data_IF_593051299501
#
_entry.id   IF_593051299501
#
_cell.length_a   1.000
_cell.length_b   1.000
_cell.length_c   1.000
_cell.angle_alpha   90.00
_cell.angle_beta   90.00
_cell.angle_gamma   90.00
#
_symmetry.space_group_name_H-M   'P 1'
#
loop_
_entity.id
_entity.type
_entity.pdbx_description
1 polymer ?
#
# COMPACT_ATOMS: atom_id res chain seq x y z
N UNK A 1 -10.21 14.29 0.37
CA UNK A 1 -9.92 14.69 2.09
C UNK A 1 -8.90 13.94 2.38
N UNK A 2 -7.66 14.74 3.32
CA UNK A 2 -7.04 13.35 3.91
C UNK A 2 -6.98 14.19 4.92
N UNK A 3 -7.55 13.03 6.44
CA UNK A 3 -7.87 13.41 7.37
C UNK A 3 -6.69 12.30 8.35
N UNK A 4 -6.29 13.13 9.22
CA UNK A 4 -5.47 11.80 10.28
C UNK A 4 -5.87 12.17 11.74
N UNK A 5 -6.01 10.92 12.22
CA UNK A 5 -6.79 10.28 13.62
C UNK A 5 -5.66 9.23 14.34
N UNK A 6 -5.41 9.74 15.62
CA UNK A 6 -5.52 8.99 16.35
C UNK A 6 -6.29 7.74 17.09
N UNK A 7 -5.38 7.05 17.77
CA UNK A 7 -6.32 5.56 18.32
C UNK A 7 -7.87 5.74 19.47
N UNK A 8 -7.96 6.92 20.11
CA UNK A 8 -8.97 7.93 20.82
C UNK A 8 -10.39 8.10 20.14
N UNK A 9 -10.05 8.22 18.73
CA UNK A 9 -10.81 9.13 17.69
C UNK A 9 -11.77 7.49 16.70
N UNK A 10 -11.70 6.52 17.11
CA UNK A 10 -11.77 5.33 16.35
C UNK A 10 -13.43 5.42 16.49
N UNK A 11 -14.51 5.62 17.28
CA UNK A 11 -16.12 6.52 16.86
C UNK A 11 -16.18 7.11 15.98
N UNK A 12 -15.65 8.11 16.26
CA UNK A 12 -15.66 9.51 14.99
C UNK A 12 -14.80 8.86 13.68
N UNK A 13 -14.01 8.29 13.02
CA UNK A 13 -13.64 7.27 12.08
C UNK A 13 -15.00 6.50 11.23
N UNK A 14 -15.24 5.69 12.41
CA UNK A 14 -16.47 4.02 11.99
C UNK A 14 -17.83 5.56 11.78
N UNK A 15 -17.89 6.52 12.28
CA UNK A 15 -19.44 6.80 11.97
C UNK A 15 -18.68 8.00 10.47
N UNK A 16 -18.06 8.19 10.42
CA UNK A 16 -17.55 8.61 8.45
C UNK A 16 -17.20 7.48 7.36
N UNK A 17 -16.86 6.53 7.94
CA UNK A 17 -16.91 5.43 7.07
C UNK A 17 -18.31 4.70 6.54
N UNK A 18 -19.23 4.41 7.35
CA UNK A 18 -20.62 4.31 7.24
C UNK A 18 -21.19 5.69 6.35
N UNK A 19 -20.54 6.51 6.04
CA UNK A 19 -21.41 7.34 5.33
C UNK A 19 -20.92 7.99 4.18
N UNK A 20 -19.60 7.42 4.31
CA UNK A 20 -18.98 7.92 2.61
C UNK A 20 -19.00 6.92 1.83
N UNK A 21 -19.16 7.18 0.77
CA UNK A 21 -19.56 5.84 -0.91
C UNK A 21 -18.28 5.43 -1.13
N UNK A 22 -17.18 5.84 -0.70
CA UNK A 22 -15.66 5.03 -0.52
C UNK A 22 -14.75 5.87 0.61
N UNK A 23 -14.01 5.29 1.08
CA UNK A 23 -12.88 5.41 2.14
C UNK A 23 -11.52 4.78 1.96
N UNK A 24 -10.50 4.95 2.22
CA UNK A 24 -9.42 4.54 2.01
C UNK A 24 -8.99 4.87 3.64
N UNK A 25 -9.04 3.82 4.51
CA UNK A 25 -8.04 4.03 5.91
C UNK A 25 -7.03 3.27 5.77
N UNK A 26 -5.47 4.62 5.89
CA UNK A 26 -4.54 4.01 6.01
C UNK A 26 -3.93 3.70 7.65
N UNK A 27 -3.86 2.62 8.34
CA UNK A 27 -3.19 2.33 9.56
C UNK A 27 -1.89 2.03 9.77
N UNK A 28 -1.25 2.82 10.04
CA UNK A 28 0.44 2.73 10.50
C UNK A 28 0.77 1.32 11.10
N UNK A 29 1.95 1.27 10.38
CA UNK A 29 1.77 -0.08 11.54
C UNK A 29 2.16 -0.53 13.10
N UNK A 30 2.87 0.49 13.56
CA UNK A 30 2.51 0.73 15.43
C UNK A 30 0.94 0.93 15.82
N UNK A 31 -0.02 1.21 14.71
CA UNK A 31 -1.19 1.51 15.28
C UNK A 31 -2.10 0.32 15.44
N UNK A 32 -1.65 -0.51 14.28
CA UNK A 32 -2.67 -1.79 13.74
C UNK A 32 -2.78 -2.82 14.69
N UNK A 33 -2.75 -3.14 15.96
CA UNK A 33 -2.86 -4.00 17.36
C UNK A 33 -4.39 -3.01 17.74
N UNK A 34 -4.37 -1.70 17.87
CA UNK A 34 -4.67 -0.80 18.35
C UNK A 34 -6.13 -0.06 17.96
N UNK A 35 -5.85 -0.41 16.02
CA UNK A 35 -7.12 -0.11 15.52
C UNK A 35 -7.69 -1.42 15.74
N UNK A 36 -7.06 -2.64 15.45
CA UNK A 36 -7.91 -3.59 15.22
C UNK A 36 -8.49 -3.87 16.98
N UNK A 37 -8.06 -3.94 17.70
CA UNK A 37 -8.36 -3.37 19.30
C UNK A 37 -10.09 -3.10 19.03
N UNK A 38 -9.76 -1.95 18.87
CA UNK A 38 -10.88 -0.62 18.75
C UNK A 38 -12.04 -1.24 18.14
N UNK A 39 -11.54 -1.81 16.55
CA UNK A 39 -12.66 -2.43 15.85
C UNK A 39 -13.70 -3.73 16.39
N UNK A 40 -13.20 -4.39 17.06
CA UNK A 40 -13.65 -5.68 18.13
C UNK A 40 -14.66 -4.86 18.72
N UNK A 41 -14.61 -3.62 19.41
CA UNK A 41 -15.45 -3.44 20.22
C UNK A 41 -16.91 -2.45 20.00
N UNK A 42 -17.16 -2.71 18.71
CA UNK A 42 -18.05 -1.74 18.13
C UNK A 42 -18.81 -3.59 17.31
N UNK A 43 -20.12 -3.62 17.35
CA UNK A 43 -20.36 -5.23 16.97
C UNK A 43 -20.49 -4.90 15.29
N UNK A 44 -20.07 -5.97 14.44
CA UNK A 44 -19.33 -6.24 13.22
C UNK A 44 -18.93 -4.94 12.57
N UNK A 45 -18.39 -3.93 13.06
CA UNK A 45 -17.63 -3.03 12.29
C UNK A 45 -16.55 -4.02 11.26
N UNK A 46 -15.97 -4.73 11.65
CA UNK A 46 -15.10 -5.81 10.54
C UNK A 46 -15.40 -5.99 9.58
N UNK A 47 -17.08 -6.32 9.72
CA UNK A 47 -17.94 -6.54 8.02
C UNK A 47 -18.08 -5.15 6.96
N UNK A 48 -17.61 -4.16 7.84
CA UNK A 48 -18.44 -3.38 7.01
C UNK A 48 -16.67 -2.36 6.01
N UNK A 49 -15.87 -3.34 6.25
CA UNK A 49 -14.75 -2.64 6.11
C UNK A 49 -14.62 -3.76 4.03
N UNK A 50 -14.69 -3.54 3.15
CA UNK A 50 -14.72 -3.92 2.18
C UNK A 50 -13.55 -5.18 1.95
N UNK A 51 -12.50 -4.50 1.92
CA UNK A 51 -10.75 -4.80 1.87
C UNK A 51 -10.13 -4.84 3.04
N UNK A 52 -9.36 -5.45 3.30
CA UNK A 52 -7.73 -5.06 4.36
C UNK A 52 -7.16 -5.53 3.35
N UNK A 53 -6.04 -4.68 2.97
CA UNK A 53 -5.13 -4.64 2.07
C UNK A 53 -4.22 -4.62 3.28
N UNK A 54 -2.97 -5.65 3.07
CA UNK A 54 -1.58 -5.77 3.87
C UNK A 54 -0.84 -5.65 2.83
N UNK A 55 0.32 -4.59 2.70
CA UNK A 55 1.50 -3.99 2.08
C UNK A 55 2.90 -4.87 2.82
N UNK A 56 3.26 -5.34 1.87
CA UNK A 56 4.29 -6.60 3.09
C UNK A 56 5.55 -6.60 2.02
N UNK A 57 6.58 -5.94 2.85
CA UNK A 57 8.42 -6.11 2.08
C UNK A 57 9.02 -7.69 2.13
N UNK A 58 9.77 -8.62 1.28
CA UNK A 58 10.54 -9.34 1.41
C UNK A 58 10.73 -9.85 2.70
N UNK A 59 11.28 -8.66 3.90
CA UNK A 59 12.14 -8.95 4.82
C UNK A 59 11.17 -9.91 5.75
N UNK A 60 12.05 -10.99 6.28
CA UNK A 60 11.47 -12.07 7.05
C UNK A 60 10.52 -11.59 8.02
N UNK A 61 10.98 -10.17 9.05
CA UNK A 61 10.21 -10.04 10.11
C UNK A 61 9.22 -9.13 9.66
N UNK A 62 9.07 -8.61 8.16
CA UNK A 62 7.74 -8.35 7.88
C UNK A 62 6.73 -9.35 7.56
N UNK A 63 7.25 -10.23 6.98
CA UNK A 63 6.17 -11.38 6.72
C UNK A 63 5.61 -11.91 8.10
N UNK A 64 6.69 -11.97 8.74
CA UNK A 64 5.78 -12.91 10.46
C UNK A 64 4.88 -11.27 10.79
N UNK A 65 4.97 -10.77 10.87
CA UNK A 65 4.18 -9.55 11.43
C UNK A 65 3.03 -9.17 10.76
N UNK A 66 3.10 -9.45 9.12
CA UNK A 66 1.91 -9.69 8.22
C UNK A 66 1.12 -10.86 8.64
N UNK A 67 1.58 -12.25 8.39
CA UNK A 67 0.99 -13.13 9.11
C UNK A 67 0.18 -13.01 9.85
N UNK A 68 0.58 -12.46 11.38
CA UNK A 68 -0.02 -12.32 12.68
C UNK A 68 -1.22 -11.40 12.57
N UNK A 69 -0.69 -10.23 11.42
CA UNK A 69 -2.32 -9.28 11.07
C UNK A 69 -2.99 -10.41 10.88
N UNK A 70 -2.96 -11.18 9.74
CA UNK A 70 -4.25 -11.71 8.64
C UNK A 70 -4.52 -13.17 9.76
N UNK A 71 -3.65 -13.50 11.02
CA UNK A 71 -4.23 -14.39 11.73
C UNK A 71 -5.25 -13.91 12.70
N UNK A 72 -5.18 -12.96 13.05
CA UNK A 72 -5.91 -11.62 14.14
C UNK A 72 -7.00 -11.20 13.44
N UNK A 73 -7.18 -10.95 11.67
CA UNK A 73 -7.85 -10.59 11.00
C UNK A 73 -8.92 -12.15 11.04
N UNK A 74 -8.89 -12.96 10.69
CA UNK A 74 -9.05 -13.98 10.83
C UNK A 74 -9.94 -14.67 11.79
N UNK A 75 -8.76 -14.32 13.28
CA UNK A 75 -9.91 -14.35 14.83
C UNK A 75 -11.21 -13.68 14.64
N UNK A 76 -11.27 -12.80 13.73
CA UNK A 76 -12.41 -11.59 14.20
C UNK A 76 -13.27 -11.94 13.49
N UNK A 77 -13.06 -12.85 12.81
CA UNK A 77 -14.60 -13.19 11.54
C UNK A 77 -13.88 -12.49 10.20
N UNK A 78 -12.90 -12.34 9.72
CA UNK A 78 -13.21 -11.21 8.99
C UNK A 78 -12.88 -12.28 7.31
N UNK A 79 -13.99 -12.12 6.51
CA UNK A 79 -13.91 -13.41 5.26
C UNK A 79 -12.47 -13.58 4.76
N UNK A 80 -11.82 -14.56 4.42
CA UNK A 80 -10.92 -15.11 3.45
C UNK A 80 -10.49 -14.00 2.36
N UNK A 81 -12.14 -13.72 1.88
CA UNK A 81 -12.07 -13.04 0.40
C UNK A 81 -11.67 -11.80 0.42
N UNK A 82 -11.83 -11.22 1.82
CA UNK A 82 -11.63 -9.36 2.30
C UNK A 82 -10.26 -9.37 2.63
N UNK A 83 -9.33 -10.32 2.86
CA UNK A 83 -8.27 -10.20 3.38
C UNK A 83 -7.39 -10.15 1.99
N UNK A 84 -6.11 -9.25 1.74
CA UNK A 84 -5.49 -9.03 0.62
C UNK A 84 -3.47 -8.73 0.81
N UNK A 85 -3.39 -9.19 0.32
CA UNK A 85 -2.05 -9.19 0.62
C UNK A 85 -1.28 -8.42 -0.70
N UNK A 86 -0.71 -7.04 -0.50
CA UNK A 86 0.42 -6.37 -1.92
C UNK A 86 1.79 -6.48 -1.31
N UNK A 87 2.49 -7.90 -2.11
CA UNK A 87 3.84 -7.74 -2.71
C UNK A 87 4.76 -6.40 -3.13
N UNK A 88 5.19 -5.53 -2.30
CA UNK A 88 5.39 -4.53 -2.25
C UNK A 88 7.46 -4.50 -2.12
N UNK A 89 7.51 -3.93 -3.09
CA UNK A 89 9.21 -4.03 -3.51
C UNK A 89 9.97 -4.84 -3.85
N UNK A 90 9.42 -5.93 -4.77
CA UNK A 90 9.50 -6.93 -5.10
C UNK A 90 10.72 -6.53 -5.89
N UNK A 91 11.90 -7.62 -5.79
CA UNK A 91 13.08 -7.53 -6.21
C UNK A 91 13.66 -8.61 -7.69
N UNK A 92 12.76 -9.76 -7.63
CA UNK A 92 12.87 -10.69 -8.71
C UNK A 92 11.40 -11.49 -9.46
N UNK A 93 11.48 -12.62 -7.31
CA UNK A 93 10.31 -13.65 -7.92
C UNK A 93 9.37 -13.47 -6.22
N UNK A 94 8.07 -13.37 -6.84
CA UNK A 94 7.36 -12.92 -5.60
C UNK A 94 6.98 -14.50 -4.92
N UNK A 95 6.83 -15.70 -5.55
CA UNK A 95 7.15 -16.52 -4.90
C UNK A 95 7.90 -16.93 -3.94
N UNK A 96 9.22 -16.52 -4.64
CA UNK A 96 10.62 -17.33 -3.42
C UNK A 96 11.10 -16.18 -2.19
N UNK A 97 10.35 -14.48 -2.71
CA UNK A 97 10.70 -13.79 -1.90
C UNK A 97 9.50 -13.84 -1.01
N UNK A 98 8.78 -14.05 -1.00
CA UNK A 98 7.55 -14.33 0.26
C UNK A 98 7.24 -15.64 0.55
N UNK A 99 8.17 -16.16 0.24
CA UNK A 99 7.93 -18.19 0.28
C UNK A 99 6.98 -18.32 1.90
N UNK A 100 7.23 -17.79 2.90
CA UNK A 100 6.72 -18.07 4.44
C UNK A 100 5.22 -17.53 4.51
N UNK A 101 4.67 -15.93 3.12
CA UNK A 101 3.14 -15.99 3.10
C UNK A 101 2.98 -16.88 2.37
N UNK A 102 2.93 -17.33 1.06
CA UNK A 102 2.82 -18.21 0.52
C UNK A 102 2.17 -19.89 0.98
N UNK A 103 3.33 -19.88 1.93
CA UNK A 103 3.22 -21.44 3.04
C UNK A 103 1.92 -21.21 3.92
N UNK A 104 1.72 -20.20 4.54
CA UNK A 104 0.78 -19.91 5.39
C UNK A 104 -0.34 -20.01 5.05
N UNK A 105 -0.23 -19.11 3.57
CA UNK A 105 -2.06 -19.26 2.44
C UNK A 105 -2.64 -20.50 2.36
N UNK A 106 -1.50 -21.79 2.27
CA UNK A 106 -1.60 -22.92 1.69
C UNK A 106 -1.98 -23.53 2.97
N UNK A 107 -1.65 -23.32 4.19
CA UNK A 107 -1.77 -24.00 5.71
C UNK A 107 -2.90 -23.69 6.40
N UNK A 108 -3.18 -22.43 6.19
CA UNK A 108 -4.31 -22.03 7.28
C UNK A 108 -6.24 -21.62 6.01
N UNK A 109 -6.00 -21.14 5.02
CA UNK A 109 -6.99 -21.14 3.74
C UNK A 109 -7.85 -19.74 4.75
N UNK A 110 -7.19 -18.86 5.37
CA UNK A 110 -7.29 -17.55 6.07
C UNK A 110 -7.31 -16.36 4.92
N UNK A 111 -6.65 -16.64 3.61
CA UNK A 111 -6.69 -15.89 2.99
C UNK A 111 -6.35 -16.65 1.43
N UNK A 112 -6.16 -15.68 0.42
CA UNK A 112 -5.65 -16.10 -1.11
C UNK A 112 -4.67 -15.39 -1.44
N UNK A 113 -3.49 -16.08 -1.07
CA UNK A 113 -2.08 -15.32 -2.12
C UNK A 113 -2.19 -15.33 -3.18
N UNK A 114 -2.03 -13.98 -3.61
CA UNK A 114 -1.99 -13.49 -5.47
C UNK A 114 -1.09 -13.06 -5.38
N UNK A 115 0.35 -13.85 -6.73
CA UNK A 115 1.38 -13.24 -6.68
C UNK A 115 1.29 -12.12 -7.87
N UNK A 116 0.02 -11.90 -8.74
CA UNK A 116 0.16 -10.75 -9.44
C UNK A 116 -0.04 -9.59 -8.63
N UNK A 117 -0.39 -9.88 -7.43
CA UNK A 117 -0.51 -8.61 -6.67
C UNK A 117 0.64 -7.96 -5.91
N UNK A 118 1.77 -7.50 -7.41
CA UNK A 118 3.18 -7.07 -6.84
C UNK A 118 3.50 -5.79 -7.27
N UNK A 119 4.28 -5.32 -6.50
CA UNK A 119 4.59 -3.79 -6.96
C UNK A 119 5.93 -3.94 -6.74
N UNK A 120 7.08 -4.02 -7.85
CA UNK A 120 8.24 -4.31 -8.04
C UNK A 120 8.32 -3.39 -7.63
N UNK A 121 10.19 -3.33 -7.42
CA UNK A 121 11.00 -2.19 -7.13
C UNK A 121 11.63 -1.54 -8.38
N UNK A 122 11.57 0.25 -8.14
CA UNK A 122 11.38 0.97 -9.11
C UNK A 122 11.95 1.96 -9.13
N UNK A 123 12.95 2.76 -9.59
CA UNK A 123 13.32 3.92 -9.09
C UNK A 123 12.58 5.56 -9.56
N UNK A 124 11.64 5.11 -9.88
CA UNK A 124 10.42 5.92 -10.40
C UNK A 124 9.90 6.35 -9.36
N UNK A 125 9.90 5.53 -8.05
CA UNK A 125 9.13 6.07 -6.56
C UNK A 125 9.78 7.04 -5.99
N UNK A 126 11.32 6.59 -6.11
CA UNK A 126 12.25 7.49 -5.41
C UNK A 126 12.49 9.00 -6.06
N UNK A 127 12.31 9.05 -7.45
CA UNK A 127 12.29 9.91 -8.23
C UNK A 127 10.01 10.74 -7.95
N UNK A 128 9.26 10.24 -7.69
CA UNK A 128 8.05 10.56 -7.56
C UNK A 128 8.19 11.20 -6.12
N UNK A 129 8.60 10.46 -5.23
CA UNK A 129 8.62 11.31 -3.71
C UNK A 129 10.27 12.37 -3.66
N UNK A 130 11.06 12.34 -4.16
CA UNK A 130 11.88 13.36 -4.21
C UNK A 130 10.87 15.13 -5.20
N UNK A 131 10.24 14.39 -6.28
CA UNK A 131 9.47 15.60 -6.92
C UNK A 131 8.14 15.73 -6.18
N UNK A 132 8.06 15.06 -5.21
CA UNK A 132 6.59 15.69 -4.69
C UNK A 132 5.49 15.29 -5.73
N UNK A 133 5.19 14.74 -6.49
CA UNK A 133 4.59 14.22 -7.51
C UNK A 133 3.80 12.48 -7.49
N UNK A 134 2.82 12.16 -8.27
CA UNK A 134 2.13 10.66 -8.16
C UNK A 134 1.99 10.69 -9.75
N UNK A 135 2.17 9.35 -10.08
CA UNK A 135 1.58 8.71 -10.72
C UNK A 135 0.96 9.49 -12.26
N UNK A 136 0.33 9.68 -11.59
CA UNK A 136 -0.93 10.67 -11.96
C UNK A 136 -0.89 11.66 -12.84
N UNK A 137 -0.52 12.56 -12.35
CA UNK A 137 0.13 13.94 -12.54
C UNK A 137 1.08 13.52 -13.46
N UNK A 138 2.05 12.71 -13.64
CA UNK A 138 2.90 12.33 -14.29
C UNK A 138 2.66 11.93 -16.02
N UNK A 139 1.42 10.84 -16.00
CA UNK A 139 0.87 10.68 -16.94
C UNK A 139 0.16 11.20 -17.23
N UNK A 140 -0.56 12.52 -17.11
CA UNK A 140 -1.58 13.48 -17.05
C UNK A 140 -0.67 14.64 -18.11
N UNK A 141 0.61 14.71 -17.75
CA UNK A 141 1.62 16.22 -18.12
C UNK A 141 1.74 15.82 -19.49
N UNK A 142 0.86 16.73 -20.25
CA UNK A 142 1.44 16.46 -22.03
C UNK A 142 2.59 16.97 -22.40
N UNK A 143 3.61 17.47 -21.72
CA UNK A 143 5.03 17.75 -22.06
C UNK A 143 5.80 16.75 -22.48
N UNK A 144 6.46 16.82 -23.73
CA UNK A 144 7.41 16.15 -24.57
C UNK A 144 8.60 16.46 -23.79
N UNK A 145 9.01 15.81 -22.47
CA UNK A 145 10.39 15.81 -21.86
C UNK A 145 11.54 15.68 -23.12
N UNK A 146 11.58 14.58 -24.02
CA UNK A 146 12.42 14.34 -25.06
C UNK A 146 12.77 15.44 -25.65
N UNK A 147 11.69 15.96 -25.78
CA UNK A 147 11.94 17.76 -26.81
C UNK A 147 12.22 18.56 -26.23
N UNK A 148 11.69 18.81 -24.92
CA UNK A 148 12.35 19.75 -24.33
C UNK A 148 13.77 19.62 -24.04
N UNK A 149 14.01 18.58 -23.32
CA UNK A 149 15.88 18.18 -22.90
C UNK A 149 16.58 18.51 -24.80
N UNK A 150 16.12 18.06 -25.42
CA UNK A 150 17.15 18.48 -26.64
C UNK A 150 16.87 20.07 -27.17
N UNK A 151 15.90 20.72 -26.59
CA UNK A 151 16.18 21.89 -26.84
C UNK A 151 16.72 23.04 -25.71
N UNK A 152 16.87 22.02 -24.67
CA UNK A 152 17.63 22.62 -23.44
C UNK A 152 18.73 23.32 -23.54
N UNK A 153 19.47 24.56 -23.11
CA UNK A 153 20.14 24.98 -23.70
C UNK A 153 21.52 24.00 -22.53
N UNK A 154 22.40 23.65 -23.37
CA UNK A 154 23.64 22.78 -22.37
C UNK A 154 24.15 23.40 -21.18
N UNK A 155 24.39 24.55 -20.81
CA UNK A 155 24.45 25.17 -19.96
C UNK A 155 23.25 25.21 -18.75
N UNK A 156 22.71 25.04 -18.75
CA UNK A 156 21.66 24.85 -17.73
C UNK A 156 21.46 23.38 -17.24
N UNK A 157 22.50 23.12 -16.38
CA UNK A 157 22.43 21.85 -15.59
C UNK A 157 21.33 21.23 -15.32
N UNK A 158 20.48 21.96 -14.38
CA UNK A 158 19.51 21.92 -13.88
C UNK A 158 18.13 21.35 -14.78
N UNK A 159 18.27 22.30 -15.50
CA UNK A 159 16.89 22.06 -16.39
C UNK A 159 17.18 20.81 -17.44
N UNK A 160 18.61 20.37 -17.68
CA UNK A 160 19.13 18.73 -18.07
C UNK A 160 18.70 17.66 -17.01
N UNK A 161 18.79 18.11 -16.10
CA UNK A 161 18.74 16.56 -14.82
C UNK A 161 17.66 16.87 -15.12
N UNK A 162 16.46 17.63 -14.39
CA UNK A 162 15.28 17.85 -14.38
C UNK A 162 14.23 16.90 -15.70
N UNK A 163 15.06 17.70 -16.67
CA UNK A 163 14.30 16.99 -17.97
C UNK A 163 14.66 15.66 -18.39
N UNK A 164 15.99 14.92 -18.17
CA UNK A 164 16.36 14.01 -17.92
C UNK A 164 15.81 12.74 -17.11
N UNK A 165 15.62 12.75 -15.88
CA UNK A 165 14.91 12.18 -14.90
C UNK A 165 13.54 11.83 -15.36
N UNK A 166 12.81 12.96 -15.95
CA UNK A 166 11.34 12.92 -16.24
C UNK A 166 10.83 11.88 -17.82
N UNK A 167 12.25 11.51 -18.33
CA UNK A 167 12.50 11.28 -19.63
C UNK A 167 12.56 9.18 -19.15
N UNK A 168 13.19 9.04 -18.09
CA UNK A 168 13.62 7.86 -17.88
C UNK A 168 12.78 7.08 -17.13
#
# INVERSE_FOLDING_TARGET
DVEQMRGGQFGRLFRKLLMAEAAIVDVGASNIEDFLAELVKYDQAHLEIDYYVLPVVASGKAQRETIKTIEMLAQMGVPAERIRVLFNRVDSDVREEFAAIFGYAQQSGDFRANPEAAIFENEVFDLLANKRTTIREILADPRNYRQELREADRHDAKLISHLSDMHS
#
